data_IF_509319896470
#
_entry.id   IF_509319896470
#
_cell.length_a   1.000
_cell.length_b   1.000
_cell.length_c   1.000
_cell.angle_alpha   90.00
_cell.angle_beta   90.00
_cell.angle_gamma   90.00
#
_symmetry.space_group_name_H-M   'P 1'
#
loop_
_entity.id
_entity.type
_entity.pdbx_description
1 polymer ?
#
# COMPACT_ATOMS: atom_id res chain seq x y z
N UNK A 1 -32.26 -4.36 9.83
CA UNK A 1 -33.44 -3.70 8.96
C UNK A 1 -33.40 -2.41 9.07
N UNK A 2 -33.21 -1.15 8.57
CA UNK A 2 -32.87 -0.72 7.39
C UNK A 2 -31.70 0.33 6.56
N UNK A 3 -31.38 0.51 6.04
CA UNK A 3 -30.18 1.34 5.25
C UNK A 3 -30.63 3.12 5.51
N UNK A 4 -30.35 3.86 5.95
CA UNK A 4 -30.07 5.24 5.66
C UNK A 4 -29.34 4.92 4.86
N UNK A 5 -29.63 5.56 3.64
CA UNK A 5 -28.91 6.23 2.25
C UNK A 5 -28.75 7.82 2.55
N UNK A 6 -28.10 8.41 3.03
CA UNK A 6 -27.62 10.22 3.23
C UNK A 6 -27.41 10.43 1.61
N UNK A 7 -28.27 10.61 0.92
CA UNK A 7 -28.08 10.97 -0.54
C UNK A 7 -27.80 12.91 0.00
N UNK A 8 -26.22 13.38 0.05
CA UNK A 8 -25.49 14.56 0.05
C UNK A 8 -25.98 14.70 -1.36
N UNK A 9 -26.75 15.33 -1.75
CA UNK A 9 -26.75 16.19 -2.93
C UNK A 9 -27.11 17.92 -2.95
N UNK A 10 -25.51 18.22 -3.54
CA UNK A 10 -25.90 19.34 -3.30
C UNK A 10 -25.94 20.24 -5.36
N UNK A 11 -27.37 20.76 -5.01
CA UNK A 11 -28.29 21.12 -5.85
C UNK A 11 -27.53 22.28 -6.10
N UNK A 12 -26.64 23.46 -6.57
CA UNK A 12 -26.90 24.61 -7.35
C UNK A 12 -27.36 25.38 -8.71
N UNK A 13 -28.22 26.23 -8.19
CA UNK A 13 -28.99 27.07 -9.49
C UNK A 13 -28.34 28.27 -10.06
N UNK A 14 -28.26 27.97 -11.46
CA UNK A 14 -27.97 29.38 -12.13
C UNK A 14 -29.13 29.66 -12.86
N UNK A 15 -29.43 30.71 -12.71
CA UNK A 15 -30.57 31.21 -14.01
C UNK A 15 -29.84 32.28 -14.63
N UNK A 16 -29.36 32.17 -15.97
CA UNK A 16 -29.18 32.83 -16.92
C UNK A 16 -30.66 33.80 -17.20
N UNK A 17 -29.75 35.24 -17.65
CA UNK A 17 -31.05 36.38 -17.64
C UNK A 17 -31.82 35.94 -18.48
N UNK A 18 -32.47 35.08 -19.24
CA UNK A 18 -33.39 34.55 -20.36
C UNK A 18 -34.32 33.91 -19.39
N UNK A 19 -34.29 33.18 -18.43
CA UNK A 19 -35.30 32.95 -17.61
C UNK A 19 -35.50 31.42 -17.95
N UNK A 20 -34.62 31.23 -18.87
CA UNK A 20 -34.42 29.36 -19.23
C UNK A 20 -33.54 29.03 -17.99
N UNK A 21 -34.50 27.92 -16.95
CA UNK A 21 -33.45 27.12 -16.18
C UNK A 21 -33.49 25.69 -16.58
N UNK A 22 -31.73 26.03 -17.04
CA UNK A 22 -31.14 24.56 -17.46
C UNK A 22 -31.10 24.07 -16.42
N UNK A 23 -31.49 22.57 -16.48
CA UNK A 23 -31.22 21.75 -15.11
C UNK A 23 -29.81 21.05 -15.76
N UNK A 24 -28.89 21.56 -15.74
CA UNK A 24 -27.70 20.91 -15.86
C UNK A 24 -27.45 19.30 -15.09
N UNK A 25 -27.86 18.57 -14.68
CA UNK A 25 -27.96 16.90 -13.89
C UNK A 25 -26.49 16.45 -15.22
N UNK A 26 -25.08 16.80 -14.75
CA UNK A 26 -24.02 15.81 -14.74
C UNK A 26 -23.49 15.97 -13.67
N UNK A 27 -23.89 15.26 -12.50
CA UNK A 27 -23.22 15.06 -11.04
C UNK A 27 -22.51 13.64 -11.53
N UNK A 28 -21.09 13.69 -12.57
CA UNK A 28 -20.91 12.59 -12.21
C UNK A 28 -19.64 12.53 -11.12
N UNK A 29 -20.31 11.76 -10.20
CA UNK A 29 -19.58 10.75 -9.35
C UNK A 29 -18.95 9.54 -9.57
N UNK A 30 -18.15 9.46 -8.80
CA UNK A 30 -17.48 8.15 -8.70
C UNK A 30 -18.21 7.09 -8.32
N UNK A 31 -17.76 5.56 -9.01
CA UNK A 31 -18.80 4.50 -8.45
C UNK A 31 -18.44 3.85 -6.87
N UNK A 32 -19.31 4.20 -5.87
CA UNK A 32 -18.89 3.63 -5.03
C UNK A 32 -17.99 2.43 -4.37
N UNK A 33 -17.98 1.18 -5.39
CA UNK A 33 -16.85 0.41 -5.72
C UNK A 33 -15.69 0.82 -5.53
N UNK A 34 -15.36 2.25 -6.71
CA UNK A 34 -13.85 3.01 -6.96
C UNK A 34 -13.49 3.09 -5.74
N UNK A 35 -14.33 4.22 -4.94
CA UNK A 35 -14.32 5.02 -3.55
C UNK A 35 -13.97 3.98 -2.58
N UNK A 36 -14.39 3.16 -2.76
CA UNK A 36 -14.01 1.80 -1.52
C UNK A 36 -12.56 1.10 -1.31
N UNK A 37 -11.97 0.76 -2.87
CA UNK A 37 -10.98 0.04 -3.67
C UNK A 37 -9.77 1.24 -2.90
N UNK A 38 -10.31 2.84 -3.55
CA UNK A 38 -9.19 3.85 -3.19
C UNK A 38 -8.84 3.79 -1.63
N UNK A 39 -9.96 3.97 -0.89
CA UNK A 39 -10.07 3.81 0.37
C UNK A 39 -9.15 2.53 1.08
N UNK A 40 -9.35 1.32 0.84
CA UNK A 40 -8.79 0.19 1.62
C UNK A 40 -7.13 0.38 1.39
N UNK A 41 -6.82 0.99 -0.21
CA UNK A 41 -5.51 0.73 -0.27
C UNK A 41 -4.51 1.77 0.55
N UNK A 42 -5.69 3.01 0.35
CA UNK A 42 -4.97 4.39 1.51
C UNK A 42 -4.78 3.79 3.10
N UNK A 43 -5.75 2.80 3.71
CA UNK A 43 -5.61 1.99 4.78
C UNK A 43 -4.37 1.35 5.06
N UNK A 44 -4.38 0.35 3.96
CA UNK A 44 -3.57 -0.66 3.31
C UNK A 44 -1.83 0.34 3.49
N UNK A 45 -1.82 1.30 2.86
CA UNK A 45 -0.19 1.94 2.53
C UNK A 45 -0.06 2.42 4.11
N UNK A 46 -0.66 3.55 4.79
CA UNK A 46 -1.13 4.14 5.90
C UNK A 46 -0.21 3.28 7.05
N UNK A 47 -0.88 1.66 7.36
CA UNK A 47 -0.38 0.76 8.01
C UNK A 47 1.00 0.16 8.02
N UNK A 48 1.17 -0.16 6.46
CA UNK A 48 2.48 -0.77 6.02
C UNK A 48 3.21 0.43 6.15
N UNK A 49 3.33 1.90 5.79
CA UNK A 49 4.38 2.88 6.28
C UNK A 49 4.57 3.13 7.99
N UNK A 50 3.22 3.27 8.17
CA UNK A 50 4.05 3.44 9.76
C UNK A 50 4.37 2.03 11.01
N UNK A 51 4.43 0.52 9.84
CA UNK A 51 5.59 -0.47 10.19
C UNK A 51 6.60 -0.57 10.42
N UNK A 52 6.50 0.30 8.79
CA UNK A 52 8.20 0.24 8.30
C UNK A 52 8.69 1.56 9.33
N UNK A 53 8.18 2.41 9.51
CA UNK A 53 8.85 3.75 10.08
C UNK A 53 9.06 3.72 11.48
N UNK A 54 8.03 2.78 11.83
CA UNK A 54 8.54 2.18 13.53
C UNK A 54 9.42 1.02 13.59
N UNK A 55 9.59 0.58 12.78
CA UNK A 55 10.29 -0.72 12.73
C UNK A 55 12.08 0.11 13.03
N UNK A 56 12.57 -0.43 14.03
CA UNK A 56 14.05 -0.15 14.49
C UNK A 56 14.53 -1.38 14.44
N UNK A 57 15.21 -1.58 12.74
CA UNK A 57 16.35 -2.63 12.90
C UNK A 57 16.66 -3.08 13.88
N UNK A 58 16.62 -4.25 14.30
CA UNK A 58 17.27 -4.84 15.71
C UNK A 58 17.81 -6.63 14.97
N UNK A 59 18.95 -6.88 15.28
CA UNK A 59 19.25 -7.80 15.36
C UNK A 59 19.04 -8.74 16.45
N UNK A 60 18.58 -9.35 16.68
CA UNK A 60 17.85 -10.41 17.48
C UNK A 60 18.64 -11.88 17.69
N UNK A 61 18.41 -12.83 18.00
CA UNK A 61 18.57 -14.22 18.17
C UNK A 61 18.17 -14.66 16.24
N UNK A 62 18.41 -15.78 15.91
CA UNK A 62 18.34 -16.39 14.59
C UNK A 62 16.37 -16.62 14.71
N UNK A 63 15.96 -16.78 15.95
CA UNK A 63 14.29 -17.13 15.64
C UNK A 63 14.05 -15.77 15.36
N UNK A 64 14.12 -14.42 16.47
CA UNK A 64 13.59 -13.31 15.78
C UNK A 64 14.05 -12.41 14.45
N UNK A 65 15.18 -13.48 13.82
CA UNK A 65 15.27 -12.44 12.44
C UNK A 65 14.44 -13.13 11.47
N UNK A 66 14.63 -14.62 11.79
CA UNK A 66 13.06 -15.28 10.89
C UNK A 66 11.70 -14.81 11.24
N UNK A 67 11.61 -14.79 12.18
CA UNK A 67 10.17 -13.89 12.28
C UNK A 67 10.30 -12.75 11.48
N UNK A 68 11.09 -12.11 11.80
CA UNK A 68 10.97 -10.55 10.40
C UNK A 68 11.32 -10.68 8.75
N UNK A 69 12.33 -11.52 8.71
CA UNK A 69 11.85 -12.10 7.34
C UNK A 69 10.53 -12.50 7.09
N UNK A 70 9.94 -13.32 7.63
CA UNK A 70 8.41 -13.82 7.33
C UNK A 70 7.93 -12.99 6.94
N UNK A 71 7.71 -11.83 8.53
CA UNK A 71 7.04 -10.69 7.93
C UNK A 71 7.16 -9.70 6.62
N UNK A 72 8.04 -9.40 6.29
CA UNK A 72 8.64 -8.57 5.29
C UNK A 72 8.26 -9.34 3.96
N UNK A 73 8.34 -10.54 3.68
CA UNK A 73 8.35 -11.53 3.04
C UNK A 73 6.61 -11.52 2.39
N UNK A 74 5.78 -11.70 3.89
CA UNK A 74 4.01 -11.56 3.30
C UNK A 74 3.91 -10.25 3.36
N UNK A 75 4.12 -9.04 3.86
CA UNK A 75 4.07 -7.99 3.71
C UNK A 75 4.62 -7.50 2.03
N UNK A 76 5.45 -7.82 1.30
CA UNK A 76 6.12 -8.13 -0.01
C UNK A 76 5.13 -8.65 -1.40
N UNK A 77 4.95 -9.92 -0.63
CA UNK A 77 3.62 -10.41 -1.57
C UNK A 77 2.59 -9.98 -1.41
N UNK A 78 1.77 -8.81 -0.32
CA UNK A 78 0.80 -8.65 -0.27
C UNK A 78 0.87 -6.98 -1.41
N UNK A 79 1.95 -6.55 -1.40
CA UNK A 79 2.44 -5.18 -2.24
C UNK A 79 1.98 -5.64 -3.49
N UNK A 80 2.38 -7.05 -3.82
CA UNK A 80 1.77 -7.49 -5.35
C UNK A 80 0.42 -7.19 -5.38
N UNK A 81 -0.21 -7.61 -4.74
CA UNK A 81 -1.77 -7.41 -4.71
C UNK A 81 -2.22 -6.19 -4.94
N UNK A 82 -1.67 -5.50 -3.40
CA UNK A 82 -2.02 -4.35 -4.15
C UNK A 82 -1.39 -3.33 -5.38
N UNK A 83 -0.48 -3.91 -5.89
CA UNK A 83 -0.17 -3.28 -7.75
C UNK A 83 -1.26 -3.79 -8.35
N UNK A 84 -2.15 -4.92 -8.36
CA UNK A 84 -2.85 -5.18 -9.19
C UNK A 84 -4.43 -4.31 -8.79
N UNK A 85 -4.55 -4.11 -7.52
CA UNK A 85 -5.37 -3.00 -6.57
C UNK A 85 -5.46 -2.15 -7.36
N UNK A 86 -4.68 -1.34 -7.61
CA UNK A 86 -3.81 0.36 -8.58
C UNK A 86 -3.87 -0.30 -10.02
N UNK A 87 -3.52 -1.61 -10.56
CA UNK A 87 -4.17 -1.21 -11.62
C UNK A 87 -5.61 -1.40 -12.28
N UNK A 88 -6.41 -1.73 -11.18
CA UNK A 88 -8.08 -2.09 -11.30
C UNK A 88 -8.78 -0.20 -11.02
N UNK A 89 -7.65 0.22 -10.10
CA UNK A 89 -8.50 1.80 -9.99
C UNK A 89 -8.28 2.44 -11.54
N UNK A 90 -6.95 2.24 -11.84
CA UNK A 90 -6.18 2.51 -13.13
C UNK A 90 -7.62 2.35 -14.40
N UNK A 91 -7.81 1.37 -14.37
CA UNK A 91 -8.70 1.05 -15.40
C UNK A 91 -9.91 1.59 -15.08
N UNK A 92 -10.43 1.55 -14.14
CA UNK A 92 -11.79 2.65 -13.44
C UNK A 92 -11.56 3.90 -14.01
N UNK A 93 -10.74 4.46 -13.67
CA UNK A 93 -10.42 5.67 -13.61
C UNK A 93 -10.20 6.09 -15.55
N UNK A 94 -9.73 5.15 -15.95
CA UNK A 94 -9.74 5.70 -17.48
C UNK A 94 -11.40 5.69 -18.24
N UNK A 95 -12.39 4.91 -17.77
CA UNK A 95 -13.64 4.99 -18.15
C UNK A 95 -14.43 5.74 -17.23
N UNK A 96 -13.87 6.40 -16.47
CA UNK A 96 -14.62 7.68 -15.73
C UNK A 96 -14.11 8.77 -16.12
N UNK A 97 -12.51 9.34 -16.59
CA UNK A 97 -12.23 10.75 -16.91
C UNK A 97 -12.98 11.58 -17.88
N UNK A 98 -13.79 10.82 -19.14
CA UNK A 98 -14.76 11.65 -20.29
C UNK A 98 -15.71 12.21 -19.46
N UNK A 99 -16.38 11.39 -18.31
CA UNK A 99 -17.50 12.12 -17.51
C UNK A 99 -16.93 12.77 -16.33
N UNK A 100 -15.90 13.24 -15.87
CA UNK A 100 -15.15 14.06 -15.17
C UNK A 100 -14.97 15.24 -15.56
N UNK A 101 -15.67 16.38 -14.54
CA UNK A 101 -14.44 17.71 -14.86
C UNK A 101 -13.10 17.79 -14.98
N UNK A 102 -12.63 18.54 -15.74
CA UNK A 102 -11.08 18.73 -15.55
C UNK A 102 -10.04 18.84 -14.28
N UNK A 103 -11.06 19.62 -13.20
CA UNK A 103 -10.51 19.34 -12.12
C UNK A 103 -10.10 18.45 -11.44
N UNK A 104 -11.95 17.34 -11.54
CA UNK A 104 -11.88 16.93 -10.69
C UNK A 104 -11.03 14.93 -11.35
N UNK A 105 -10.91 14.72 -12.87
CA UNK A 105 -9.86 13.99 -13.64
C UNK A 105 -8.60 14.21 -13.14
N UNK A 106 -8.45 15.92 -12.96
CA UNK A 106 -6.86 16.18 -12.89
C UNK A 106 -6.68 15.74 -11.37
N UNK A 107 -6.95 15.96 -10.32
CA UNK A 107 -6.89 15.67 -8.71
C UNK A 107 -6.79 14.06 -8.44
N UNK A 108 -7.98 13.37 -9.30
CA UNK A 108 -7.94 11.62 -9.36
C UNK A 108 -6.33 11.66 -9.73
N UNK A 109 -6.14 11.69 -10.75
CA UNK A 109 -5.13 11.27 -11.47
C UNK A 109 -3.76 11.97 -10.60
N UNK A 110 -3.62 12.53 -9.92
CA UNK A 110 -2.79 13.31 -8.78
C UNK A 110 -2.45 12.51 -7.77
N UNK A 111 -4.31 11.92 -7.33
CA UNK A 111 -4.09 10.58 -6.26
C UNK A 111 -3.41 9.41 -6.81
N UNK A 112 -4.15 9.28 -7.75
CA UNK A 112 -3.35 7.83 -8.37
C UNK A 112 -2.20 7.50 -8.79
N UNK A 113 -1.75 8.20 -8.92
CA UNK A 113 0.14 8.80 -9.26
C UNK A 113 0.94 8.44 -7.83
N UNK A 114 -0.07 9.56 -6.97
CA UNK A 114 0.83 9.25 -5.23
C UNK A 114 0.58 8.05 -4.90
N UNK A 115 -0.61 6.94 -4.67
CA UNK A 115 -0.46 5.92 -4.32
C UNK A 115 0.55 4.88 -5.36
N UNK A 116 0.42 5.17 -6.61
CA UNK A 116 1.61 4.08 -7.22
C UNK A 116 3.01 4.49 -6.96
N UNK A 117 3.25 5.50 -6.79
CA UNK A 117 5.14 6.94 -5.88
C UNK A 117 5.18 5.85 -4.59
N UNK A 118 4.31 5.58 -3.83
CA UNK A 118 4.39 5.50 -2.14
C UNK A 118 3.92 3.52 -2.61
N UNK A 119 3.28 2.93 -3.34
CA UNK A 119 3.16 1.60 -3.45
C UNK A 119 4.92 0.74 -3.51
N UNK A 120 5.46 1.84 -4.86
CA UNK A 120 6.62 1.18 -5.17
C UNK A 120 7.83 1.63 -4.10
N UNK A 121 7.73 3.26 -3.66
CA UNK A 121 8.58 3.33 -1.91
C UNK A 121 8.34 1.73 -0.85
N UNK A 122 7.07 1.74 -0.82
CA UNK A 122 7.08 0.45 0.34
C UNK A 122 7.82 -0.94 0.09
N UNK A 123 7.73 -1.36 -1.31
CA UNK A 123 8.15 -2.57 -2.10
C UNK A 123 10.02 -2.51 -2.18
N UNK A 124 10.47 -1.38 -2.42
CA UNK A 124 11.75 -0.63 -2.31
C UNK A 124 12.39 -1.33 -0.59
N UNK A 125 11.36 -0.36 0.11
CA UNK A 125 11.79 -0.60 1.62
C UNK A 125 11.85 -2.05 1.94
N UNK A 126 10.44 -2.78 1.94
CA UNK A 126 10.96 -3.78 2.12
C UNK A 126 11.46 -4.85 1.64
N UNK A 127 12.29 -4.85 0.37
CA UNK A 127 13.05 -5.45 -0.41
C UNK A 127 14.32 -4.92 0.22
N UNK A 128 14.51 -3.83 0.59
CA UNK A 128 16.06 -3.86 1.36
C UNK A 128 15.99 -4.50 2.72
N UNK A 129 14.89 -4.37 4.13
CA UNK A 129 14.84 -4.83 5.15
C UNK A 129 15.17 -5.98 5.24
N UNK A 130 14.25 -7.10 3.77
CA UNK A 130 14.39 -8.71 4.05
C UNK A 130 16.00 -8.84 3.42
N UNK A 131 16.44 -7.72 2.63
CA UNK A 131 17.81 -8.31 2.16
C UNK A 131 19.21 -8.34 4.26
N UNK A 132 18.76 -7.07 4.12
CA UNK A 132 19.58 -6.56 5.61
C UNK A 132 19.38 -8.20 6.64
N UNK A 133 17.93 -8.34 7.18
CA UNK A 133 17.85 -9.54 7.39
C UNK A 133 18.38 -11.06 7.19
N UNK A 134 18.67 -11.05 6.03
CA UNK A 134 18.82 -12.26 4.93
C UNK A 134 20.65 -12.20 4.99
N UNK A 135 21.49 -11.09 5.35
CA UNK A 135 22.80 -11.01 5.99
C UNK A 135 23.25 -10.92 6.92
N UNK A 136 22.24 -10.78 8.05
CA UNK A 136 22.42 -11.16 9.12
C UNK A 136 22.36 -12.43 9.31
N UNK A 137 21.38 -13.18 9.35
CA UNK A 137 20.80 -14.51 8.95
C UNK A 137 22.16 -15.36 8.99
N UNK A 138 22.62 -14.96 7.93
CA UNK A 138 23.86 -15.73 7.19
C UNK A 138 24.85 -15.08 8.16
N UNK A 139 25.32 -14.33 8.24
CA UNK A 139 26.31 -13.89 9.76
C UNK A 139 26.45 -14.33 11.12
N UNK A 140 24.94 -14.74 11.49
CA UNK A 140 24.98 -15.58 12.79
C UNK A 140 25.11 -17.22 12.53
N UNK A 141 24.19 -17.48 11.37
CA UNK A 141 24.60 -19.25 11.39
C UNK A 141 26.00 -19.26 11.11
N UNK A 142 26.70 -18.45 10.01
CA UNK A 142 27.91 -18.81 9.74
C UNK A 142 29.01 -18.76 11.03
N UNK A 143 28.41 -17.65 11.87
CA UNK A 143 29.28 -17.71 13.65
C UNK A 143 29.13 -18.91 14.51
N UNK A 144 27.60 -19.36 14.33
CA UNK A 144 27.15 -20.45 15.60
C UNK A 144 28.00 -21.61 14.86
N UNK A 145 27.97 -22.03 13.74
CA UNK A 145 28.40 -23.01 13.30
C UNK A 145 30.47 -23.41 13.11
N UNK A 146 30.97 -22.06 13.26
CA UNK A 146 32.21 -22.05 13.59
C UNK A 146 32.25 -22.10 15.06
N UNK A 147 31.36 -21.87 15.99
CA UNK A 147 31.90 -22.14 17.65
C UNK A 147 31.48 -23.72 17.43
N UNK A 148 30.79 -24.23 17.23
CA UNK A 148 30.39 -26.21 16.85
C UNK A 148 30.97 -26.41 16.51
N UNK A 149 31.93 -26.35 15.67
CA UNK A 149 33.51 -26.68 14.80
C UNK A 149 34.77 -26.31 15.82
N UNK A 150 34.83 -25.36 16.43
CA UNK A 150 35.46 -25.37 17.53
C UNK A 150 35.42 -26.28 19.30
N UNK A 151 34.20 -26.26 19.41
CA UNK A 151 33.90 -26.98 20.49
C UNK A 151 34.08 -28.68 20.34
N UNK A 152 33.99 -29.21 18.87
CA UNK A 152 34.21 -30.42 18.62
C UNK A 152 35.65 -30.95 18.24
N UNK A 153 36.54 -29.55 17.88
CA UNK A 153 37.96 -30.17 18.16
C UNK A 153 38.53 -30.00 19.29
N UNK A 154 37.98 -29.24 20.44
CA UNK A 154 38.66 -28.87 21.80
C UNK A 154 37.86 -31.02 22.34
N UNK A 155 36.76 -31.00 21.97
CA UNK A 155 36.63 -32.62 23.05
C UNK A 155 37.59 -33.77 22.08
N UNK A 156 37.08 -33.84 20.47
CA UNK A 156 38.60 -34.60 20.11
C UNK A 156 39.48 -34.65 20.45
N UNK A 157 40.52 -33.40 21.21
CA UNK A 157 41.81 -33.40 21.66
C UNK A 157 42.25 -34.47 23.17
N UNK A 158 40.61 -34.38 23.89
CA UNK A 158 41.06 -35.46 24.87
C UNK A 158 40.67 -36.76 25.06
#
# INVERSE_FOLDING_TARGET
MFYSNEVNSIYKFYIDDIGNSTIITSSSTLPTHFTDIQRKLRQWLEQVEQSLLNDKVRFGDLQAIDAKKKIYKDLLDQTLEQEHTMEELNVIAREYYSKLSIDISRRLQEELTNYQDRLYDVKMFLSERLAKYNRADKTLSDFEGGIEEVKLGIRNVR
#
